data_IF_466835950787
#
_entry.id   IF_466835950787
#
_cell.length_a   1.000
_cell.length_b   1.000
_cell.length_c   1.000
_cell.angle_alpha   90.00
_cell.angle_beta   90.00
_cell.angle_gamma   90.00
#
_symmetry.space_group_name_H-M   'P 1'
#
loop_
_entity.id
_entity.type
_entity.pdbx_description
1 polymer ?
#
# COMPACT_ATOMS: atom_id res chain seq x y z
N UNK A 1 9.74 12.90 0.56
CA UNK A 1 8.89 11.94 1.55
C UNK A 1 8.94 10.67 0.77
N UNK A 2 9.34 9.54 1.21
CA UNK A 2 8.07 8.17 1.03
C UNK A 2 6.86 7.79 1.09
N UNK A 3 6.78 8.33 2.50
CA UNK A 3 5.15 7.95 2.34
C UNK A 3 4.07 9.09 1.09
N UNK A 4 4.24 9.91 0.32
CA UNK A 4 3.69 10.25 -0.50
C UNK A 4 3.95 9.42 -1.13
N UNK A 5 4.83 8.56 -1.61
CA UNK A 5 4.66 7.97 -2.77
C UNK A 5 4.19 6.34 -2.49
N UNK A 6 3.96 6.16 -1.48
CA UNK A 6 3.42 5.00 -0.79
C UNK A 6 2.01 5.20 -0.96
N UNK A 7 1.27 6.48 -0.50
CA UNK A 7 0.32 6.86 -0.74
C UNK A 7 -0.44 6.46 -1.89
N UNK A 8 0.33 7.22 -3.22
CA UNK A 8 0.43 7.20 -4.00
C UNK A 8 -0.09 6.10 -4.82
N UNK A 9 0.95 5.07 -3.98
CA UNK A 9 0.70 3.53 -4.45
C UNK A 9 -0.62 2.72 -4.62
N UNK A 10 -0.70 3.03 -3.15
CA UNK A 10 -1.82 2.56 -2.55
C UNK A 10 -3.03 2.96 -3.38
N UNK A 11 -2.96 4.16 -3.56
CA UNK A 11 -4.53 4.46 -4.19
C UNK A 11 -3.98 4.21 -5.80
N UNK A 12 -3.22 4.13 -6.30
CA UNK A 12 -3.34 3.62 -7.78
C UNK A 12 -3.83 1.76 -7.89
N UNK A 13 -3.40 1.13 -6.71
CA UNK A 13 -3.39 -0.11 -6.71
C UNK A 13 -5.07 -0.35 -6.78
N UNK A 14 -5.98 0.15 -5.47
CA UNK A 14 -6.90 0.21 -5.18
C UNK A 14 -7.90 0.84 -6.58
N UNK A 15 -7.25 1.94 -7.10
CA UNK A 15 -8.05 2.25 -8.28
C UNK A 15 -8.01 1.00 -9.41
N UNK A 16 -7.42 0.36 -9.47
CA UNK A 16 -6.85 -0.82 -10.75
C UNK A 16 -7.66 -2.13 -10.27
N UNK A 17 -8.59 -1.59 -8.66
CA UNK A 17 -9.30 -3.18 -8.87
C UNK A 17 -9.14 -4.18 -7.86
N UNK A 18 -7.56 -3.86 -7.23
CA UNK A 18 -7.31 -5.25 -6.13
C UNK A 18 -7.45 -5.02 -5.01
N UNK A 19 -7.82 -6.03 -4.13
CA UNK A 19 -7.97 -5.85 -2.64
C UNK A 19 -7.36 -5.07 -1.62
N UNK A 20 -7.67 -5.02 -0.71
CA UNK A 20 -6.95 -4.69 0.18
C UNK A 20 -5.58 -5.01 0.54
N UNK A 21 -6.23 -6.84 1.30
CA UNK A 21 -5.23 -7.65 1.23
C UNK A 21 -4.36 -7.37 0.12
N UNK A 22 -4.24 -7.09 -1.13
CA UNK A 22 -3.54 -7.50 -1.86
C UNK A 22 -2.72 -6.15 -1.94
N UNK A 23 -3.15 -5.09 -2.22
CA UNK A 23 -2.56 -3.56 -2.08
C UNK A 23 -1.54 -3.80 -0.52
N UNK A 24 -2.12 -4.08 0.70
CA UNK A 24 -0.77 -4.00 1.34
C UNK A 24 -0.39 -5.03 1.61
N UNK A 25 -0.05 -6.37 0.89
CA UNK A 25 0.95 -7.27 0.43
C UNK A 25 1.92 -6.74 -0.33
N UNK A 26 1.30 -6.06 -1.25
CA UNK A 26 2.16 -5.69 -2.38
C UNK A 26 2.78 -4.60 -1.86
N UNK A 27 2.61 -3.37 -1.38
CA UNK A 27 3.08 -2.18 -0.98
C UNK A 27 4.07 -2.84 0.41
N UNK A 28 3.54 -3.69 1.25
CA UNK A 28 4.75 -4.30 2.20
C UNK A 28 5.62 -4.35 1.70
N UNK A 29 6.15 -5.45 0.37
CA UNK A 29 6.80 -6.24 -0.25
C UNK A 29 8.07 -5.05 -1.06
N UNK A 30 7.03 -3.91 -1.43
CA UNK A 30 8.13 -3.01 -2.08
C UNK A 30 8.47 -2.56 -1.11
N UNK A 31 7.96 -1.91 -0.02
CA UNK A 31 9.01 -1.06 0.54
C UNK A 31 9.02 -1.50 1.70
N UNK A 32 9.36 -2.91 2.22
CA UNK A 32 10.06 -3.53 3.05
C UNK A 32 9.22 -2.97 4.24
N UNK A 33 8.07 -2.64 4.37
CA UNK A 33 7.49 -2.27 5.79
C UNK A 33 6.43 -3.19 6.13
N UNK A 34 5.78 -2.89 7.59
CA UNK A 34 4.83 -3.75 8.48
C UNK A 34 4.04 -3.79 7.72
N UNK A 35 2.96 -4.99 7.40
CA UNK A 35 1.53 -4.79 6.71
C UNK A 35 0.64 -3.88 7.93
N UNK A 36 0.92 -4.11 9.14
CA UNK A 36 -0.07 -3.00 9.76
C UNK A 36 0.27 -1.80 10.03
N UNK A 37 1.71 -1.27 9.43
CA UNK A 37 1.94 0.20 9.06
C UNK A 37 0.89 0.35 8.07
N UNK A 38 0.97 -0.32 7.02
CA UNK A 38 0.09 0.01 5.80
C UNK A 38 -1.30 0.22 6.27
N UNK A 39 -1.65 -0.89 6.83
CA UNK A 39 -3.22 -0.94 6.94
C UNK A 39 -3.62 0.29 7.84
N UNK A 40 -3.03 1.06 8.32
CA UNK A 40 -3.28 1.75 9.00
C UNK A 40 -3.76 3.45 8.00
N UNK A 41 -3.35 3.15 6.93
CA UNK A 41 -3.61 4.44 6.00
C UNK A 41 -4.87 3.78 4.56
N UNK A 42 -5.20 2.41 5.14
CA UNK A 42 -6.43 2.10 4.62
C UNK A 42 -7.73 2.29 5.38
#
# INVERSE_FOLDING_TARGET
MQWIRIVALLLELLSIGLSNEQVVETVSERFGLSKEEIEKWL
#
